data_IF_231880287459
#
_entry.id   IF_231880287459
#
_cell.length_a   1.000
_cell.length_b   1.000
_cell.length_c   1.000
_cell.angle_alpha   90.00
_cell.angle_beta   90.00
_cell.angle_gamma   90.00
#
_symmetry.space_group_name_H-M   'P 1'
#
loop_
_entity.id
_entity.type
_entity.pdbx_description
1 polymer ?
#
# COMPACT_ATOMS: atom_id res chain seq x y z
N UNK A 1 9.28 23.55 -9.61
CA UNK A 1 9.06 22.01 -10.36
C UNK A 1 10.23 21.37 -9.58
N UNK A 2 9.90 20.74 -8.95
CA UNK A 2 9.87 19.24 -8.09
C UNK A 2 10.55 18.05 -9.12
N UNK A 3 11.93 18.07 -8.76
CA UNK A 3 12.75 16.30 -9.96
C UNK A 3 12.15 15.85 -9.83
N UNK A 4 11.16 14.80 -11.00
CA UNK A 4 10.52 14.09 -10.49
C UNK A 4 11.74 12.49 -10.15
N UNK A 5 11.97 12.61 -9.03
CA UNK A 5 13.13 11.43 -8.50
C UNK A 5 11.98 10.18 -8.80
N UNK A 6 12.79 9.39 -8.97
CA UNK A 6 12.67 7.85 -9.53
C UNK A 6 11.89 6.88 -7.70
N UNK A 7 10.80 6.36 -7.59
CA UNK A 7 10.81 5.82 -6.60
C UNK A 7 12.08 4.97 -6.34
N UNK A 8 13.04 4.16 -7.10
CA UNK A 8 13.89 3.87 -6.81
C UNK A 8 15.11 4.32 -6.31
N UNK A 9 15.19 5.38 -6.54
CA UNK A 9 16.61 6.40 -6.03
C UNK A 9 16.29 7.04 -4.67
N UNK A 10 14.62 7.33 -4.39
CA UNK A 10 14.63 8.52 -3.23
C UNK A 10 14.43 7.07 -2.09
N UNK A 11 14.66 5.31 -2.54
CA UNK A 11 14.18 4.43 -1.75
C UNK A 11 16.07 4.39 -1.46
N UNK A 12 17.17 4.40 -2.54
CA UNK A 12 17.95 4.25 -2.19
C UNK A 12 18.90 5.83 -1.33
N UNK A 13 18.31 6.53 -1.65
CA UNK A 13 18.71 7.66 -0.67
C UNK A 13 18.46 8.15 0.47
N UNK A 14 17.15 7.21 0.87
CA UNK A 14 16.73 7.44 2.48
C UNK A 14 17.45 6.11 3.18
N UNK A 15 17.84 5.06 2.21
CA UNK A 15 18.89 4.20 3.08
C UNK A 15 20.23 4.54 3.42
N UNK A 16 20.86 5.34 2.61
CA UNK A 16 22.29 5.57 2.71
C UNK A 16 21.76 6.64 3.49
N UNK A 17 21.05 7.87 3.58
CA UNK A 17 20.95 8.76 4.74
C UNK A 17 20.67 8.17 5.95
N UNK A 18 19.87 7.16 6.09
CA UNK A 18 19.49 6.49 7.63
C UNK A 18 20.88 5.96 8.02
N UNK A 19 21.63 5.06 7.80
CA UNK A 19 22.59 4.66 7.55
C UNK A 19 23.93 5.85 7.71
N UNK A 20 23.73 6.36 6.85
CA UNK A 20 25.19 7.88 7.54
C UNK A 20 24.72 8.34 8.93
N UNK A 21 23.31 8.82 9.26
CA UNK A 21 23.02 8.86 10.52
C UNK A 21 23.35 7.83 11.57
N UNK A 22 22.86 6.48 11.54
CA UNK A 22 23.11 5.11 12.09
C UNK A 22 24.77 5.73 13.01
N UNK A 23 25.46 5.70 11.64
CA UNK A 23 27.10 5.39 11.89
C UNK A 23 27.40 6.81 12.75
N UNK A 24 26.64 7.45 12.85
CA UNK A 24 27.23 9.25 12.90
C UNK A 24 26.65 9.16 14.96
N UNK A 25 25.71 8.10 15.05
CA UNK A 25 24.99 8.08 16.08
C UNK A 25 26.36 7.37 16.97
N UNK A 26 26.33 6.37 16.63
CA UNK A 26 27.63 5.45 17.47
C UNK A 26 27.16 4.11 17.94
N UNK A 27 27.61 3.14 18.68
CA UNK A 27 27.04 2.44 19.14
C UNK A 27 26.57 2.57 20.55
N UNK A 28 25.36 1.38 20.93
CA UNK A 28 25.13 1.86 22.33
C UNK A 28 26.16 1.22 23.53
N UNK A 29 26.76 1.89 24.17
CA UNK A 29 27.45 1.28 25.32
C UNK A 29 26.72 0.53 26.17
N UNK A 30 26.87 -0.80 26.12
CA UNK A 30 26.46 -1.49 27.20
C UNK A 30 26.83 -1.55 28.70
N UNK A 31 27.54 -0.54 29.21
CA UNK A 31 28.14 -0.02 30.45
C UNK A 31 28.32 1.04 31.01
N UNK A 32 26.57 1.57 30.82
CA UNK A 32 26.54 2.82 31.18
C UNK A 32 26.11 2.83 32.89
N UNK A 33 26.54 2.53 33.73
CA UNK A 33 26.77 2.80 35.40
C UNK A 33 26.63 4.09 35.74
N UNK A 34 26.91 5.40 34.49
CA UNK A 34 27.17 6.19 34.84
C UNK A 34 26.36 7.70 33.98
N UNK A 35 25.21 8.17 35.21
CA UNK A 35 23.94 9.64 34.64
C UNK A 35 24.89 10.38 34.13
N UNK A 36 25.83 10.26 32.69
CA UNK A 36 25.50 11.82 31.52
C UNK A 36 26.09 9.99 30.19
N UNK A 37 25.16 9.74 29.84
CA UNK A 37 25.57 9.15 28.78
C UNK A 37 24.89 10.44 27.43
N UNK A 38 25.68 10.80 26.86
CA UNK A 38 25.12 11.52 25.38
C UNK A 38 24.94 10.86 24.73
N UNK A 39 24.17 9.89 24.63
CA UNK A 39 23.05 9.19 23.80
C UNK A 39 21.75 10.68 23.59
N UNK A 40 22.19 11.45 22.61
CA UNK A 40 21.53 12.66 22.02
C UNK A 40 19.95 12.23 22.33
N UNK A 41 19.35 12.66 23.69
CA UNK A 41 18.02 13.04 23.68
C UNK A 41 17.16 11.47 23.38
N UNK A 42 17.79 10.07 23.48
CA UNK A 42 16.66 9.32 23.23
C UNK A 42 16.22 9.30 21.45
N UNK A 43 16.11 9.86 21.42
CA UNK A 43 16.08 10.38 19.85
C UNK A 43 16.88 9.77 18.99
N UNK A 44 15.77 8.62 18.14
CA UNK A 44 15.95 7.52 17.19
C UNK A 44 16.49 8.40 15.81
N UNK A 45 17.47 7.70 15.32
CA UNK A 45 18.06 8.27 13.60
C UNK A 45 17.21 8.59 12.58
N UNK A 46 15.86 7.52 12.49
CA UNK A 46 14.76 8.04 12.17
C UNK A 46 13.63 8.79 12.58
N UNK A 47 13.68 9.26 13.32
CA UNK A 47 13.08 10.34 14.15
C UNK A 47 13.78 11.79 13.45
N UNK A 48 14.87 11.87 13.09
CA UNK A 48 15.36 12.75 12.98
C UNK A 48 15.15 13.12 11.37
N UNK A 49 15.60 11.65 10.63
CA UNK A 49 15.16 11.78 9.23
C UNK A 49 13.93 11.89 8.81
N UNK A 50 12.65 11.91 9.22
CA UNK A 50 11.27 12.37 8.73
C UNK A 50 11.55 13.78 9.07
N UNK A 51 11.47 14.31 10.34
CA UNK A 51 11.72 15.16 10.64
C UNK A 51 12.60 16.26 9.37
N UNK A 52 13.84 16.02 8.87
CA UNK A 52 14.77 16.55 7.84
C UNK A 52 14.03 16.68 6.75
N UNK A 53 13.08 15.57 6.34
CA UNK A 53 12.91 15.33 4.83
C UNK A 53 10.84 16.08 5.05
N UNK A 54 10.73 15.98 6.13
CA UNK A 54 9.40 16.73 5.88
C UNK A 54 8.34 15.37 5.83
N UNK A 55 8.44 14.76 6.56
CA UNK A 55 7.58 13.13 6.08
C UNK A 55 7.60 12.27 6.92
N UNK A 56 6.49 11.38 6.84
CA UNK A 56 6.21 10.24 8.05
C UNK A 56 7.37 9.64 8.20
N UNK A 57 7.39 8.74 9.37
CA UNK A 57 8.60 7.89 9.35
C UNK A 57 8.00 6.91 8.72
N UNK A 58 7.03 6.61 8.72
CA UNK A 58 6.25 5.48 7.88
C UNK A 58 6.53 5.62 6.42
N UNK A 59 6.12 6.44 5.84
CA UNK A 59 6.83 6.71 4.75
C UNK A 59 8.01 6.69 4.12
N UNK A 60 8.67 7.27 4.79
CA UNK A 60 10.09 6.64 4.77
C UNK A 60 10.98 5.32 4.97
N UNK A 61 10.40 4.36 5.66
CA UNK A 61 10.59 3.17 6.09
C UNK A 61 10.19 2.17 4.54
N UNK A 62 8.72 2.69 4.07
CA UNK A 62 7.97 1.82 2.86
C UNK A 62 9.06 2.04 1.77
N UNK A 63 9.66 3.44 1.15
CA UNK A 63 10.23 3.91 0.45
C UNK A 63 11.77 2.76 0.11
N UNK A 64 12.20 3.03 1.85
CA UNK A 64 13.70 2.18 2.18
C UNK A 64 13.31 0.77 1.58
N UNK A 65 12.00 0.46 2.07
CA UNK A 65 11.54 -1.38 1.82
C UNK A 65 11.55 -1.86 0.62
N UNK A 66 11.63 -0.56 -0.70
CA UNK A 66 11.55 -1.30 -1.72
C UNK A 66 12.91 -1.04 -2.09
N UNK A 67 13.97 -1.32 -1.90
CA UNK A 67 15.53 -1.80 -1.97
C UNK A 67 15.61 -3.27 -1.55
N UNK A 68 14.84 -3.99 -1.14
CA UNK A 68 14.82 -5.17 -0.97
C UNK A 68 13.69 -5.91 -2.29
N UNK A 69 13.62 -5.32 -2.82
CA UNK A 69 12.67 -5.52 -4.36
C UNK A 69 14.46 -6.33 -4.87
N UNK A 70 14.19 -7.27 -6.08
CA UNK A 70 15.00 -7.55 -7.18
C UNK A 70 15.30 -6.30 -8.23
N UNK A 71 16.07 -6.33 -8.97
CA UNK A 71 16.36 -5.22 -9.76
C UNK A 71 15.23 -4.89 -10.57
N UNK A 72 14.89 -6.30 -11.35
CA UNK A 72 13.81 -6.36 -12.72
C UNK A 72 12.04 -5.61 -11.87
N UNK A 73 11.55 -6.14 -10.60
CA UNK A 73 10.83 -5.63 -9.76
C UNK A 73 10.82 -4.13 -9.48
N UNK A 74 11.81 -3.48 -9.33
CA UNK A 74 12.00 -2.22 -8.65
C UNK A 74 12.29 -1.46 -10.12
N UNK A 75 13.00 -2.08 -11.31
CA UNK A 75 12.73 -1.38 -12.54
C UNK A 75 11.19 -1.52 -12.84
N UNK A 76 9.92 -2.48 -12.74
CA UNK A 76 8.89 -2.25 -12.80
C UNK A 76 7.97 -0.80 -11.99
N UNK A 77 8.82 -0.62 -10.99
CA UNK A 77 7.85 0.52 -10.07
C UNK A 77 8.69 1.27 -11.13
N UNK A 78 9.38 1.75 -11.10
CA UNK A 78 10.05 3.17 -11.58
C UNK A 78 9.69 3.27 -13.05
N UNK A 79 9.71 2.19 -13.62
CA UNK A 79 8.56 2.30 -14.99
C UNK A 79 6.65 2.80 -14.77
N UNK A 80 6.43 2.73 -13.63
CA UNK A 80 5.20 2.70 -13.24
C UNK A 80 4.09 1.31 -13.64
N UNK A 81 4.59 0.01 -13.88
CA UNK A 81 4.16 -1.15 -14.50
C UNK A 81 3.37 -1.83 -13.17
N UNK A 82 4.35 -1.80 -11.89
CA UNK A 82 4.10 -2.11 -11.07
C UNK A 82 3.14 -0.79 -9.61
N UNK A 83 2.57 -0.85 -9.05
CA UNK A 83 1.75 0.13 -8.20
C UNK A 83 2.82 0.52 -7.13
N UNK A 84 3.35 1.69 -6.61
CA UNK A 84 4.17 1.70 -5.27
C UNK A 84 3.75 0.78 -3.84
N UNK A 85 2.22 0.96 -3.74
CA UNK A 85 1.47 0.21 -2.66
C UNK A 85 1.89 -1.23 -2.53
N UNK A 86 1.31 -2.14 -3.76
CA UNK A 86 1.22 -3.90 -3.92
C UNK A 86 3.39 -3.57 -3.97
N UNK A 87 4.42 -2.79 -4.33
CA UNK A 87 5.56 -3.14 -4.46
C UNK A 87 6.30 -3.06 -3.28
N UNK A 88 5.78 -2.42 -2.35
CA UNK A 88 5.96 -2.18 -0.85
C UNK A 88 5.41 -3.63 0.09
N UNK A 89 4.61 -4.30 -0.05
CA UNK A 89 3.84 -5.66 -0.39
C UNK A 89 5.24 -6.74 -0.84
N UNK A 90 5.44 -7.01 -1.68
CA UNK A 90 5.75 -7.58 -2.35
C UNK A 90 7.80 -7.49 -1.52
N UNK A 91 8.17 -6.81 -1.38
CA UNK A 91 9.29 -6.49 -1.35
C UNK A 91 9.79 -7.40 0.30
N UNK A 92 8.20 -7.86 1.09
CA UNK A 92 8.39 -8.77 2.03
C UNK A 92 8.63 -10.30 1.95
N UNK A 93 8.32 -10.37 0.76
CA UNK A 93 8.56 -11.65 -0.07
C UNK A 93 10.18 -12.19 -0.05
N UNK A 94 10.48 -13.94 -0.12
CA UNK A 94 11.94 -13.74 -0.21
C UNK A 94 12.40 -13.72 -2.06
N UNK A 95 13.72 -13.25 -2.19
CA UNK A 95 14.17 -13.24 -3.39
C UNK A 95 13.63 -14.56 -4.59
N UNK A 96 13.87 -15.65 -3.90
CA UNK A 96 12.81 -16.71 -4.87
C UNK A 96 11.19 -16.20 -5.12
N UNK A 97 10.56 -16.13 -4.11
CA UNK A 97 9.24 -15.63 -4.35
C UNK A 97 8.89 -14.77 -5.44
N UNK A 98 10.07 -13.33 -5.26
CA UNK A 98 10.24 -12.73 -5.94
C UNK A 98 10.17 -13.03 -7.35
N UNK A 99 10.96 -14.10 -7.76
CA UNK A 99 11.46 -14.24 -8.93
C UNK A 99 10.20 -15.16 -9.67
N UNK A 100 9.55 -16.02 -8.54
CA UNK A 100 8.41 -16.98 -8.88
C UNK A 100 7.35 -15.40 -9.44
N UNK A 101 7.54 -14.57 -8.88
CA UNK A 101 6.11 -13.93 -8.85
C UNK A 101 6.44 -12.76 -10.05
N UNK A 102 7.37 -12.46 -11.08
CA UNK A 102 7.78 -12.25 -12.06
C UNK A 102 7.06 -13.09 -13.28
N UNK A 103 7.69 -14.29 -12.88
CA UNK A 103 7.67 -15.41 -14.01
C UNK A 103 5.46 -15.61 -14.46
N UNK A 104 4.77 -15.58 -12.79
CA UNK A 104 3.53 -15.43 -12.90
C UNK A 104 2.86 -14.42 -13.80
N UNK A 105 3.49 -13.38 -13.09
CA UNK A 105 3.25 -11.98 -13.88
C UNK A 105 3.26 -11.77 -15.45
N UNK A 106 4.54 -12.38 -15.61
CA UNK A 106 4.52 -12.52 -17.25
C UNK A 106 3.85 -13.34 -18.34
N UNK A 107 3.50 -14.75 -17.25
CA UNK A 107 2.27 -15.64 -17.92
C UNK A 107 1.11 -15.12 -17.72
N UNK A 108 0.56 -14.12 -16.76
CA UNK A 108 -0.52 -13.50 -16.56
C UNK A 108 -0.70 -12.60 -17.27
N UNK A 109 0.35 -11.67 -17.87
CA UNK A 109 0.28 -10.28 -18.43
C UNK A 109 0.20 -9.25 -17.55
N UNK A 110 0.04 -9.76 -16.45
CA UNK A 110 -0.74 -7.81 -15.50
C UNK A 110 0.30 -8.15 -14.08
N UNK A 111 0.45 -7.06 -13.58
CA UNK A 111 0.57 -6.81 -12.43
C UNK A 111 -0.13 -6.75 -10.73
N UNK A 112 0.16 -7.95 -10.15
CA UNK A 112 -0.88 -7.46 -8.78
C UNK A 112 -1.37 -6.30 -7.85
N UNK A 113 -2.64 -6.65 -8.14
CA UNK A 113 -3.50 -5.18 -6.86
C UNK A 113 -3.08 -5.25 -5.64
N UNK A 114 -3.24 -4.39 -4.39
CA UNK A 114 -3.03 -4.34 -3.83
C UNK A 114 -2.73 -5.29 -2.67
N UNK A 115 -4.60 -5.62 -2.69
CA UNK A 115 -4.90 -6.83 -2.05
C UNK A 115 -4.65 -8.19 -2.02
N UNK A 116 -4.47 -8.52 -3.81
CA UNK A 116 -3.43 -9.82 -4.00
C UNK A 116 -1.55 -9.58 -3.63
N UNK A 117 -1.05 -8.60 -3.25
CA UNK A 117 0.31 -8.75 -3.22
C UNK A 117 -0.08 -8.74 -1.41
N UNK A 118 -0.94 -8.56 -0.67
CA UNK A 118 -1.09 -8.41 0.75
C UNK A 118 -1.43 -10.37 0.91
N UNK A 119 -2.05 -10.56 0.35
CA UNK A 119 -2.30 -11.99 0.44
C UNK A 119 -1.00 -12.87 0.39
N UNK A 120 -0.23 -12.35 -0.78
CA UNK A 120 0.97 -13.23 -1.24
C UNK A 120 2.00 -12.97 0.32
N UNK A 121 2.52 -11.92 0.63
CA UNK A 121 3.01 -11.85 1.60
C UNK A 121 2.30 -12.48 3.03
N UNK A 122 1.26 -12.30 3.06
CA UNK A 122 0.69 -13.53 4.11
C UNK A 122 1.22 -14.90 3.94
N UNK A 123 0.68 -15.56 2.82
CA UNK A 123 1.25 -16.93 2.39
C UNK A 123 2.88 -17.01 2.36
N UNK A 124 3.40 -15.95 2.17
CA UNK A 124 5.00 -15.98 2.72
C UNK A 124 5.48 -15.89 3.68
N UNK A 125 5.12 -15.47 4.44
CA UNK A 125 5.01 -15.48 6.07
C UNK A 125 4.79 -16.79 6.68
N UNK A 126 3.75 -17.46 6.50
CA UNK A 126 2.86 -18.76 6.93
C UNK A 126 3.99 -20.01 6.33
N UNK A 127 5.21 -19.37 5.10
CA UNK A 127 5.73 -20.53 4.40
C UNK A 127 5.10 -21.05 3.49
N UNK A 128 3.82 -20.70 3.52
CA UNK A 128 3.14 -21.64 2.40
C UNK A 128 2.79 -21.31 0.90
N UNK A 129 3.48 -19.76 0.37
CA UNK A 129 3.38 -19.31 -0.83
C UNK A 129 4.13 -20.23 -1.98
N UNK A 130 3.67 -20.75 -2.92
CA UNK A 130 4.26 -21.63 -3.83
C UNK A 130 3.56 -20.66 -4.91
N UNK A 131 4.20 -21.14 -6.27
CA UNK A 131 4.21 -20.81 -7.43
C UNK A 131 2.58 -21.01 -8.15
N UNK A 132 1.96 -21.98 -7.70
CA UNK A 132 0.51 -22.29 -8.09
C UNK A 132 -0.20 -21.45 -7.00
N UNK A 133 -0.05 -21.38 -5.86
CA UNK A 133 -0.98 -20.02 -4.99
C UNK A 133 -0.60 -18.55 -5.36
N UNK A 134 0.89 -18.72 -6.13
CA UNK A 134 1.16 -17.03 -6.60
C UNK A 134 -0.14 -16.86 -7.83
N UNK A 135 -0.12 -18.05 -8.29
CA UNK A 135 -1.05 -17.81 -9.64
C UNK A 135 -2.41 -17.94 -9.53
N UNK A 136 -2.53 -18.86 -8.60
CA UNK A 136 -4.19 -18.92 -7.88
C UNK A 136 -4.80 -17.11 -7.67
N UNK A 137 -3.93 -16.56 -6.47
CA UNK A 137 -4.26 -14.91 -6.09
C UNK A 137 -3.90 -14.34 -7.44
N UNK A 138 -3.12 -14.10 -8.45
CA UNK A 138 -3.34 -13.78 -9.42
C UNK A 138 -4.47 -13.61 -10.43
N UNK A 139 -4.90 -14.94 -10.40
CA UNK A 139 -6.08 -15.23 -11.58
C UNK A 139 -7.23 -14.61 -11.00
N UNK A 140 -7.10 -14.28 -9.66
CA UNK A 140 -8.62 -14.40 -9.08
C UNK A 140 -8.64 -13.03 -9.74
N UNK A 141 -10.38 -12.55 -10.24
CA UNK A 141 -10.53 -11.36 -10.65
C UNK A 141 -10.28 -10.12 -9.55
N UNK A 142 -9.81 -9.08 -10.09
CA UNK A 142 -9.23 -7.81 -9.11
C UNK A 142 -10.52 -7.54 -8.77
N UNK A 143 -10.71 -7.61 -7.54
CA UNK A 143 -12.31 -6.88 -6.91
C UNK A 143 -12.18 -5.80 -6.68
N UNK A 144 -11.75 -4.92 -7.33
CA UNK A 144 -11.32 -3.29 -7.07
C UNK A 144 -12.47 -2.69 -7.80
N UNK A 145 -13.50 -3.30 -8.96
CA UNK A 145 -14.64 -2.17 -9.80
C UNK A 145 -15.77 -3.33 -9.85
N UNK A 146 -16.16 -4.22 -9.27
CA UNK A 146 -17.18 -4.87 -9.64
C UNK A 146 -18.36 -4.24 -9.09
N UNK A 147 -18.42 -3.77 -7.71
CA UNK A 147 -19.07 -3.51 -7.07
C UNK A 147 -19.31 -1.68 -6.62
N UNK A 148 -18.45 -1.24 -6.40
CA UNK A 148 -18.25 0.37 -6.28
C UNK A 148 -18.95 1.19 -6.99
N UNK A 149 -20.76 1.39 -6.74
CA UNK A 149 -21.29 2.46 -7.27
C UNK A 149 -21.09 3.91 -6.13
N UNK A 150 -19.99 4.96 -6.84
CA UNK A 150 -19.55 5.54 -6.10
C UNK A 150 -20.48 6.80 -6.21
N UNK A 151 -21.67 7.25 -5.62
CA UNK A 151 -22.58 8.41 -5.84
C UNK A 151 -22.04 9.57 -4.90
N UNK A 152 -21.53 10.62 -5.79
CA UNK A 152 -20.97 12.04 -5.12
C UNK A 152 -21.98 12.82 -4.78
N UNK A 153 -21.86 13.60 -3.83
CA UNK A 153 -22.63 14.54 -3.14
C UNK A 153 -22.98 15.63 -4.25
N UNK A 154 -22.54 15.72 -5.11
CA UNK A 154 -22.91 16.84 -5.79
C UNK A 154 -23.49 16.49 -7.29
N UNK A 155 -23.42 14.77 -7.60
CA UNK A 155 -24.55 14.59 -8.21
C UNK A 155 -25.75 14.25 -7.70
N UNK A 156 -25.84 14.06 -6.67
CA UNK A 156 -27.00 14.11 -5.69
C UNK A 156 -27.96 15.07 -5.07
N UNK A 157 -26.92 16.37 -5.07
CA UNK A 157 -27.80 17.81 -4.47
C UNK A 157 -28.90 18.01 -5.25
N UNK A 158 -28.82 18.22 -6.80
CA UNK A 158 -29.23 18.63 -7.79
C UNK A 158 -31.02 17.55 -7.73
N UNK A 159 -30.97 16.31 -6.97
CA UNK A 159 -32.26 15.84 -6.88
C UNK A 159 -33.10 15.98 -5.39
N UNK A 160 -32.32 16.90 -4.59
CA UNK A 160 -32.59 16.65 -3.57
C UNK A 160 -32.72 18.25 -2.83
N UNK A 161 -33.65 18.46 -2.03
CA UNK A 161 -33.92 19.95 -1.28
C UNK A 161 -32.36 20.13 -0.57
N UNK A 162 -32.15 21.90 -0.62
CA UNK A 162 -30.69 22.30 -0.32
C UNK A 162 -30.80 21.98 1.30
N UNK A 163 -31.73 21.92 1.80
CA UNK A 163 -31.92 21.46 3.55
C UNK A 163 -31.68 20.11 3.65
N UNK A 164 -31.42 19.36 2.80
CA UNK A 164 -30.70 17.96 3.40
C UNK A 164 -29.64 17.46 3.44
N UNK A 165 -29.41 17.22 4.89
CA UNK A 165 -28.11 16.71 5.25
C UNK A 165 -27.01 15.30 4.44
N UNK A 166 -26.38 14.98 4.40
CA UNK A 166 -25.61 13.61 3.72
C UNK A 166 -26.67 12.42 4.45
N UNK A 167 -26.80 12.45 5.50
CA UNK A 167 -27.80 11.59 6.37
C UNK A 167 -28.87 11.10 5.57
N UNK A 168 -29.96 12.42 6.04
CA UNK A 168 -31.02 12.04 5.16
C UNK A 168 -31.52 12.04 3.83
N UNK A 169 -30.54 12.56 2.35
CA UNK A 169 -30.01 12.26 1.29
C UNK A 169 -30.13 10.35 1.75
N UNK A 170 -29.06 9.80 2.12
CA UNK A 170 -28.44 8.37 2.25
C UNK A 170 -29.99 7.88 2.51
N UNK A 171 -30.72 7.79 3.84
CA UNK A 171 -31.91 7.22 4.43
C UNK A 171 -33.01 7.17 3.09
N UNK A 172 -32.97 8.49 2.41
CA UNK A 172 -34.01 8.55 1.46
C UNK A 172 -33.56 7.63 0.09
N UNK A 173 -32.40 7.53 0.01
CA UNK A 173 -31.69 6.55 -1.39
C UNK A 173 -32.03 5.30 -0.96
N UNK A 174 -31.51 5.19 0.18
CA UNK A 174 -32.43 3.74 0.60
C UNK A 174 -33.59 3.25 0.55
N UNK A 175 -34.79 3.95 1.01
CA UNK A 175 -36.31 4.15 1.30
C UNK A 175 -36.49 4.07 -0.37
N UNK A 176 -36.14 5.13 -1.72
CA UNK A 176 -36.37 4.61 -2.85
C UNK A 176 -35.43 3.19 -3.51
N UNK A 177 -34.76 2.46 -2.87
CA UNK A 177 -34.30 1.14 -3.28
C UNK A 177 -35.10 0.02 -3.27
N UNK A 178 -35.33 0.11 -1.29
CA UNK A 178 -36.46 -0.96 -0.67
C UNK A 178 -37.58 -1.22 -1.70
N UNK A 179 -38.18 0.48 -2.29
CA UNK A 179 -39.73 0.49 -2.75
C UNK A 179 -39.58 -0.17 -4.12
N UNK A 180 -38.44 -0.23 -4.93
CA UNK A 180 -37.88 -0.19 -5.76
C UNK A 180 -37.95 -1.81 -6.00
N UNK A 181 -37.32 -2.85 -5.32
CA UNK A 181 -36.89 -3.88 -4.81
C UNK A 181 -37.54 -4.70 -4.68
N UNK A 182 -38.80 -4.34 -3.72
CA UNK A 182 -40.20 -5.01 -3.06
C UNK A 182 -41.28 -5.19 -4.80
N UNK A 183 -41.13 -3.67 -5.37
CA UNK A 183 -42.43 -3.89 -6.57
C UNK A 183 -41.99 -5.33 -7.47
N UNK A 184 -40.08 -4.76 -7.61
CA UNK A 184 -39.83 -5.97 -8.73
C UNK A 184 -39.91 -7.44 -7.95
N UNK A 185 -39.79 -7.99 -6.92
CA UNK A 185 -39.89 -9.19 -6.47
C UNK A 185 -41.36 -9.62 -6.86
N UNK A 186 -42.49 -8.67 -6.50
CA UNK A 186 -43.43 -9.15 -6.52
C UNK A 186 -44.09 -8.77 -8.66
N UNK A 187 -43.41 -8.49 -9.19
CA UNK A 187 -43.56 -8.50 -10.75
C UNK A 187 -42.81 -9.68 -11.25
N UNK A 188 -42.00 -10.54 -10.68
CA UNK A 188 -41.44 -12.01 -10.86
C UNK A 188 -41.84 -13.05 -10.93
N UNK A 189 -42.38 -12.78 -9.36
CA UNK A 189 -43.89 -14.00 -8.84
C UNK A 189 -45.10 -14.40 -9.70
N UNK A 190 -45.19 -13.27 -10.69
CA UNK A 190 -46.56 -13.26 -11.63
C UNK A 190 -46.15 -14.14 -13.24
#
# INVERSE_FOLDING_TARGET
>A
QRENILPSERAYAYKLKLEAMKRQAGRPIDDNYSQVGNNLLGIKSSDLLAQQMGESKSNIFRYIRLTELTPDLLDLVDDKKVAFNPAVEISFLSHDEQRELLEVMDMQQTSPSLSQAQRMKKFSQEGKLSFDVMTAIMSEEKRADLDKITLTGDRLKKYFPRSYTPQQMEETIIKLLEGWSKKRQHSQER
#
